data_IF_819828893448
#
_entry.id   IF_819828893448
#
_cell.length_a   1.000
_cell.length_b   1.000
_cell.length_c   1.000
_cell.angle_alpha   90.00
_cell.angle_beta   90.00
_cell.angle_gamma   90.00
#
_symmetry.space_group_name_H-M   'P 1'
#
loop_
_entity.id
_entity.type
_entity.pdbx_description
1 polymer ?
#
# COMPACT_ATOMS: atom_id res chain seq x y z
N UNK A 1 47.39 -14.55 -2.26
CA UNK A 1 46.76 -14.04 -0.93
C UNK A 1 45.64 -12.73 -1.01
N UNK A 2 45.51 -12.20 -2.38
CA UNK A 2 44.72 -11.17 -2.33
C UNK A 2 43.40 -11.45 -2.57
N UNK A 3 43.40 -12.85 -2.74
CA UNK A 3 41.77 -13.38 -3.27
C UNK A 3 40.90 -14.25 -2.15
N UNK A 4 41.54 -14.22 -1.13
CA UNK A 4 40.68 -15.28 -0.03
C UNK A 4 39.77 -14.00 0.59
N UNK A 5 40.73 -12.66 1.01
CA UNK A 5 39.63 -11.43 1.30
C UNK A 5 38.60 -11.10 0.77
N UNK A 6 38.63 -11.06 -0.65
CA UNK A 6 37.21 -11.01 -1.16
C UNK A 6 36.30 -12.00 -0.67
N UNK A 7 36.44 -13.20 -1.12
CA UNK A 7 35.58 -14.50 -0.26
C UNK A 7 35.40 -14.10 0.65
N UNK A 8 35.87 -13.90 1.72
CA UNK A 8 36.20 -13.91 3.28
C UNK A 8 34.79 -12.53 2.93
N UNK A 9 35.02 -11.23 2.61
CA UNK A 9 33.49 -10.57 2.58
C UNK A 9 32.61 -10.74 2.45
N UNK A 10 32.03 -11.75 1.77
CA UNK A 10 30.97 -12.59 0.98
C UNK A 10 29.78 -13.09 2.39
N UNK A 11 30.82 -13.09 3.79
CA UNK A 11 29.89 -12.98 4.95
C UNK A 11 29.54 -11.70 5.49
N UNK A 12 29.19 -10.99 4.37
CA UNK A 12 28.45 -9.67 4.96
C UNK A 12 27.80 -9.70 6.12
N UNK A 13 27.87 -9.11 7.17
CA UNK A 13 27.39 -9.47 8.85
C UNK A 13 25.85 -8.95 8.17
N UNK A 14 25.03 -10.10 8.61
CA UNK A 14 23.38 -9.41 8.29
C UNK A 14 23.27 -7.94 9.25
N UNK A 15 23.30 -7.32 8.53
CA UNK A 15 23.21 -5.90 9.15
C UNK A 15 21.42 -5.98 10.00
N UNK A 16 21.77 -5.66 11.13
CA UNK A 16 20.94 -6.41 12.15
C UNK A 16 19.54 -5.40 11.95
N UNK A 17 18.29 -6.26 11.58
CA UNK A 17 17.02 -6.00 11.32
C UNK A 17 16.63 -5.27 12.34
N UNK A 18 15.91 -4.72 12.43
CA UNK A 18 15.04 -3.75 13.90
C UNK A 18 13.64 -3.95 13.56
N UNK A 19 12.80 -5.00 13.81
CA UNK A 19 11.51 -5.14 13.87
C UNK A 19 10.30 -3.94 14.30
N UNK A 20 9.54 -3.45 13.25
CA UNK A 20 8.83 -2.29 14.08
C UNK A 20 7.68 -2.79 13.36
N UNK A 21 6.32 -1.96 13.87
CA UNK A 21 5.17 -2.03 13.71
C UNK A 21 4.89 -1.52 12.06
N UNK A 22 3.76 -1.80 11.73
CA UNK A 22 3.52 -1.14 10.28
C UNK A 22 3.47 0.53 10.44
N UNK A 23 2.65 0.95 11.37
CA UNK A 23 2.65 2.36 11.15
C UNK A 23 4.05 2.91 11.67
N UNK A 24 4.90 2.35 12.09
CA UNK A 24 6.22 3.09 12.51
C UNK A 24 6.94 2.81 11.63
N UNK A 25 7.13 1.83 10.91
CA UNK A 25 7.75 1.37 9.84
C UNK A 25 7.56 2.59 8.36
N UNK A 26 6.10 2.36 8.05
CA UNK A 26 5.66 3.60 7.21
C UNK A 26 5.71 4.58 7.50
N UNK A 27 5.44 5.54 8.86
CA UNK A 27 6.32 6.65 9.24
C UNK A 27 7.56 7.19 8.49
N UNK A 28 8.74 6.06 8.99
CA UNK A 28 10.12 6.30 8.80
C UNK A 28 10.42 6.10 7.06
N UNK A 29 9.85 5.13 6.30
CA UNK A 29 9.58 5.10 5.27
C UNK A 29 9.32 5.96 4.30
N UNK A 30 7.87 6.57 5.21
CA UNK A 30 7.44 7.94 3.69
C UNK A 30 8.39 9.18 3.36
N UNK A 31 9.48 9.31 3.80
CA UNK A 31 10.11 10.57 3.04
C UNK A 31 11.26 9.85 1.63
N UNK A 32 11.02 8.78 1.43
CA UNK A 32 11.83 8.25 0.23
C UNK A 32 11.13 7.16 -0.28
N UNK A 33 9.92 6.68 -0.04
CA UNK A 33 9.20 5.51 -0.62
C UNK A 33 8.73 5.43 -2.18
N UNK A 34 8.34 6.73 -2.42
CA UNK A 34 8.38 7.35 -4.14
C UNK A 34 9.66 7.22 -4.36
N UNK A 35 10.97 6.91 -3.78
CA UNK A 35 12.05 7.55 -4.50
C UNK A 35 12.92 6.47 -4.40
N UNK A 36 12.46 5.05 -5.00
CA UNK A 36 12.98 3.46 -4.86
C UNK A 36 12.67 2.82 -6.36
N UNK A 37 13.56 3.29 -7.78
CA UNK A 37 13.25 2.82 -8.89
C UNK A 37 14.12 1.18 -8.64
N UNK A 38 14.32 0.67 -8.11
CA UNK A 38 15.06 -0.52 -8.06
C UNK A 38 14.18 -1.53 -7.28
N UNK A 39 13.05 -1.06 -6.83
CA UNK A 39 12.17 -1.55 -6.28
C UNK A 39 11.42 -2.51 -7.10
N UNK A 40 12.06 -3.78 -7.30
CA UNK A 40 10.88 -4.67 -8.03
C UNK A 40 9.80 -5.31 -7.91
N UNK A 41 9.38 -5.13 -6.44
CA UNK A 41 8.00 -5.46 -5.79
C UNK A 41 6.94 -4.43 -6.24
N UNK A 42 7.29 -3.16 -5.91
CA UNK A 42 6.29 -2.42 -6.11
C UNK A 42 6.43 -2.54 -8.00
N UNK A 43 7.25 -1.96 -8.94
CA UNK A 43 7.51 -1.96 -10.47
C UNK A 43 6.10 -3.66 -10.75
N UNK A 44 6.56 -5.01 -10.73
CA UNK A 44 6.09 -5.89 -11.31
C UNK A 44 4.40 -5.83 -10.42
N UNK A 45 3.88 -5.01 -9.50
CA UNK A 45 2.48 -4.95 -8.91
C UNK A 45 2.33 -3.98 -9.54
N UNK A 46 3.02 -2.42 -9.53
CA UNK A 46 2.46 -1.39 -10.78
C UNK A 46 1.78 -2.21 -12.00
N UNK A 47 2.44 -2.70 -12.99
CA UNK A 47 1.98 -3.90 -13.74
C UNK A 47 0.65 -4.38 -13.46
N UNK A 48 0.94 -5.76 -12.34
CA UNK A 48 -0.23 -5.94 -12.30
C UNK A 48 -1.67 -5.03 -12.11
N UNK A 49 -1.26 -4.35 -10.85
CA UNK A 49 -2.50 -3.34 -10.57
C UNK A 49 -3.15 -2.61 -12.15
N UNK A 50 -2.51 -2.45 -12.94
CA UNK A 50 -2.70 -1.60 -14.45
C UNK A 50 -3.42 -2.31 -14.95
N UNK A 51 -3.34 -3.84 -15.32
CA UNK A 51 -3.41 -4.72 -15.80
C UNK A 51 -4.89 -4.91 -15.45
N UNK A 52 -5.37 -5.37 -13.85
CA UNK A 52 -6.80 -5.16 -13.29
C UNK A 52 -7.63 -4.02 -13.66
N UNK A 53 -7.03 -2.89 -13.39
CA UNK A 53 -7.96 -1.86 -13.28
C UNK A 53 -8.71 -1.82 -15.04
N UNK A 54 -7.58 -2.10 -15.78
CA UNK A 54 -8.32 -1.95 -17.13
C UNK A 54 -9.42 -2.53 -17.27
N UNK A 55 -9.27 -3.74 -17.05
CA UNK A 55 -10.50 -4.81 -17.14
C UNK A 55 -12.04 -4.46 -16.49
N UNK A 56 -11.99 -3.72 -15.73
CA UNK A 56 -13.11 -2.94 -15.07
C UNK A 56 -13.36 -1.80 -15.36
N UNK A 57 -14.65 -1.28 -15.37
CA UNK A 57 -14.94 0.14 -15.17
C UNK A 57 -15.00 1.07 -14.23
N UNK A 58 -14.13 1.89 -14.24
CA UNK A 58 -13.52 2.89 -13.29
C UNK A 58 -14.20 4.48 -13.39
N UNK A 59 -14.94 4.77 -14.45
CA UNK A 59 -15.41 6.00 -14.73
C UNK A 59 -16.64 6.15 -13.80
N UNK A 60 -17.10 7.44 -13.81
CA UNK A 60 -18.01 7.85 -12.73
C UNK A 60 -18.16 7.12 -11.71
N UNK A 61 -17.55 5.59 -11.18
CA UNK A 61 -16.84 5.29 -9.82
C UNK A 61 -16.81 5.95 -8.47
N UNK A 62 -17.11 5.40 -7.28
CA UNK A 62 -16.48 6.43 -5.98
C UNK A 62 -15.64 5.38 -5.82
N UNK A 63 -14.46 5.25 -5.66
CA UNK A 63 -13.18 4.35 -4.98
C UNK A 63 -12.49 4.62 -3.36
N UNK A 64 -12.69 3.81 -2.79
CA UNK A 64 -12.11 3.35 -1.92
C UNK A 64 -10.60 3.03 -1.55
N UNK A 65 -9.19 3.65 -1.09
CA UNK A 65 -8.35 3.11 -1.14
C UNK A 65 -7.81 2.83 0.26
N UNK A 66 -7.21 1.69 0.36
CA UNK A 66 -7.37 1.19 1.66
C UNK A 66 -6.06 1.14 1.87
N UNK A 67 -5.24 1.57 2.85
CA UNK A 67 -3.70 1.39 2.95
C UNK A 67 -3.28 2.37 1.13
N UNK A 68 -3.61 4.18 1.08
CA UNK A 68 -3.32 4.38 -0.21
C UNK A 68 -2.04 4.88 0.36
N UNK A 69 -1.06 4.43 1.56
CA UNK A 69 0.25 5.45 1.51
C UNK A 69 0.44 6.53 0.80
N UNK A 70 1.17 6.82 -0.03
CA UNK A 70 1.46 8.12 -0.73
C UNK A 70 0.32 8.68 -1.63
N UNK A 71 -0.07 7.39 -1.98
CA UNK A 71 -1.58 7.44 -3.43
C UNK A 71 -0.45 6.98 -4.49
N UNK A 72 0.14 6.30 -4.54
CA UNK A 72 1.16 5.68 -6.07
C UNK A 72 0.35 5.57 -7.15
N UNK A 73 -0.92 4.84 -6.52
CA UNK A 73 -1.91 4.21 -7.74
C UNK A 73 -2.68 6.00 -8.21
N UNK A 74 -2.74 6.68 -7.32
CA UNK A 74 -3.96 7.61 -7.57
C UNK A 74 -3.79 8.48 -9.18
N UNK A 75 -2.64 8.62 -9.52
CA UNK A 75 -2.27 8.93 -10.45
C UNK A 75 -3.15 8.25 -12.25
N UNK A 76 -3.29 7.16 -11.75
CA UNK A 76 -3.64 6.34 -12.97
C UNK A 76 -5.11 6.14 -12.39
N UNK A 77 -5.65 5.57 -11.37
CA UNK A 77 -6.55 5.73 -10.93
C UNK A 77 -7.67 7.06 -11.29
N UNK A 78 -7.23 8.33 -11.36
CA UNK A 78 -7.55 9.20 -11.72
C UNK A 78 -8.03 9.84 -13.40
N UNK A 79 -6.93 9.30 -14.24
CA UNK A 79 -7.17 8.49 -15.37
C UNK A 79 -8.11 8.30 -16.12
N UNK A 80 -8.72 7.61 -15.53
CA UNK A 80 -10.35 6.90 -15.95
C UNK A 80 -11.52 7.26 -15.28
N UNK A 81 -11.42 8.53 -14.77
CA UNK A 81 -12.30 9.30 -14.74
C UNK A 81 -13.70 9.32 -13.62
N UNK A 82 -12.68 9.14 -12.89
CA UNK A 82 -13.77 8.09 -11.04
C UNK A 82 -14.91 9.28 -11.07
N UNK A 83 -15.65 9.28 -10.28
CA UNK A 83 -16.66 10.21 -9.46
C UNK A 83 -16.10 10.92 -8.02
N UNK A 84 -15.25 9.66 -7.62
CA UNK A 84 -14.09 10.49 -6.56
C UNK A 84 -13.61 9.28 -6.10
N UNK A 85 -11.87 9.89 -5.36
CA UNK A 85 -11.21 8.68 -4.77
C UNK A 85 -10.84 9.10 -3.60
N UNK A 86 -11.43 8.35 -2.18
CA UNK A 86 -10.79 8.53 -1.02
C UNK A 86 -10.22 7.60 -0.95
N UNK A 87 -9.40 8.32 0.13
CA UNK A 87 -7.88 7.72 0.88
C UNK A 87 -7.96 7.23 2.31
N UNK A 88 -7.69 5.78 2.52
CA UNK A 88 -7.54 5.62 4.16
C UNK A 88 -5.81 5.22 4.33
N UNK A 89 -5.44 5.74 5.46
CA UNK A 89 -3.90 5.04 5.72
C UNK A 89 -3.33 5.14 7.38
N UNK A 90 -2.80 4.04 7.84
CA UNK A 90 -2.58 4.50 9.44
C UNK A 90 -1.73 5.72 9.55
N UNK A 91 -0.33 5.92 8.34
CA UNK A 91 0.30 6.67 8.75
C UNK A 91 -0.12 8.00 8.06
N UNK A 92 -0.25 9.01 8.90
CA UNK A 92 -0.54 10.93 8.74
C UNK A 92 1.16 11.52 8.06
N UNK A 93 1.74 10.60 7.80
CA UNK A 93 3.44 11.22 7.05
C UNK A 93 2.98 10.49 5.31
N UNK A 94 2.54 9.16 5.76
CA UNK A 94 2.07 8.65 4.08
C UNK A 94 1.11 9.68 3.58
N UNK A 95 -0.29 10.12 4.14
CA UNK A 95 -0.96 10.81 3.39
C UNK A 95 -0.55 12.48 3.29
N UNK A 96 0.46 12.49 3.82
CA UNK A 96 0.91 14.00 3.85
C UNK A 96 1.91 14.37 3.06
N UNK A 97 1.99 13.09 2.32
CA UNK A 97 2.99 12.80 1.02
C UNK A 97 1.71 13.31 -0.63
N UNK A 98 1.01 11.96 0.15
CA UNK A 98 -0.52 11.91 -0.47
C UNK A 98 -1.05 13.55 -1.02
N UNK A 99 -1.36 14.30 0.05
CA UNK A 99 -1.86 15.31 -0.04
C UNK A 99 -0.90 16.51 -0.45
N UNK A 100 0.46 16.75 -0.91
CA UNK A 100 1.19 17.43 -1.81
C UNK A 100 1.16 16.61 -2.82
N UNK A 101 1.09 15.89 -3.39
CA UNK A 101 1.25 15.62 -4.83
C UNK A 101 -0.74 15.40 -5.04
N UNK A 102 -1.60 15.63 -4.83
CA UNK A 102 -3.13 15.63 -4.89
C UNK A 102 -3.52 16.81 -3.97
N UNK A 103 -3.51 17.81 -4.12
CA UNK A 103 -3.92 18.88 -3.34
C UNK A 103 -5.42 18.63 -3.48
N UNK A 104 -6.52 18.76 -2.25
CA UNK A 104 -7.63 18.96 -1.96
C UNK A 104 -8.66 17.42 -1.88
N UNK A 105 -7.33 16.22 -2.15
CA UNK A 105 -8.03 15.25 -1.54
C UNK A 105 -8.96 14.67 -0.43
N UNK A 106 -10.33 13.99 -0.72
CA UNK A 106 -10.51 13.37 0.85
C UNK A 106 -9.92 12.24 1.09
N UNK A 107 -9.57 12.24 2.55
CA UNK A 107 -8.09 11.18 3.16
C UNK A 107 -8.76 11.10 4.75
N UNK A 108 -8.53 9.76 5.35
CA UNK A 108 -8.79 9.46 6.74
C UNK A 108 -7.28 8.76 7.20
N UNK A 109 -7.31 9.46 8.12
CA UNK A 109 -5.88 8.44 9.12
C UNK A 109 -6.80 7.61 9.80
N UNK A 110 -6.68 6.35 9.53
CA UNK A 110 -6.67 5.01 10.70
C UNK A 110 -6.02 4.23 10.86
N UNK A 111 -5.83 3.77 12.01
CA UNK A 111 -5.16 2.50 12.58
C UNK A 111 -5.33 1.46 13.21
N UNK A 112 -6.87 1.23 13.36
CA UNK A 112 -7.47 0.84 14.35
C UNK A 112 -8.71 -0.27 13.39
N UNK A 113 -8.61 -0.03 11.93
CA UNK A 113 -9.62 -0.52 11.31
C UNK A 113 -11.19 0.28 11.35
N UNK A 114 -10.87 1.60 11.89
CA UNK A 114 -12.84 2.21 11.66
C UNK A 114 -12.65 3.13 10.59
N UNK A 115 -13.43 2.48 9.87
CA UNK A 115 -14.27 3.78 8.58
C UNK A 115 -15.49 4.80 9.19
N UNK A 116 -16.18 4.38 10.07
CA UNK A 116 -17.37 5.22 10.82
C UNK A 116 -17.11 6.73 10.05
N UNK A 117 -15.87 7.21 9.73
CA UNK A 117 -15.98 8.48 9.58
C UNK A 117 -16.71 8.61 7.50
N UNK A 118 -16.85 7.36 7.29
CA UNK A 118 -16.92 7.17 5.78
C UNK A 118 -18.62 6.51 6.07
N UNK A 119 -19.59 6.81 4.99
CA UNK A 119 -20.73 6.41 4.63
C UNK A 119 -20.61 5.00 4.24
N UNK A 120 -21.58 3.79 4.98
CA UNK A 120 -22.01 3.13 4.20
C UNK A 120 -22.52 2.86 2.95
N UNK A 121 -22.68 1.57 2.34
CA UNK A 121 -22.95 1.80 1.52
C UNK A 121 -23.01 2.93 0.06
N UNK A 122 -21.50 3.40 0.07
CA UNK A 122 -21.48 4.70 -0.71
C UNK A 122 -19.99 4.48 -1.85
N UNK A 123 -19.26 3.39 -1.63
CA UNK A 123 -18.80 3.51 -2.44
C UNK A 123 -19.12 1.77 -3.60
N UNK A 124 -17.89 2.08 -4.61
CA UNK A 124 -18.64 1.11 -5.70
C UNK A 124 -17.23 0.04 -5.71
N UNK A 125 -16.10 0.55 -5.13
CA UNK A 125 -14.92 -0.39 -5.38
C UNK A 125 -14.45 0.22 -4.18
N UNK A 126 -14.11 -0.93 -3.46
CA UNK A 126 -12.76 -0.72 -2.77
C UNK A 126 -11.05 -1.36 -3.59
N UNK A 127 -9.98 -0.63 -2.73
CA UNK A 127 -9.01 -0.99 -3.31
C UNK A 127 -8.34 -1.09 -2.83
N UNK A 128 -7.12 -1.79 -2.08
CA UNK A 128 -6.11 -2.51 -0.93
C UNK A 128 -5.29 -3.10 -1.62
N UNK A 129 -4.24 -2.24 -1.95
CA UNK A 129 -2.62 -2.75 -2.30
C UNK A 129 -1.19 -3.07 -1.94
N UNK A 130 -0.83 -3.88 -1.44
CA UNK A 130 0.45 -4.22 -0.97
C UNK A 130 0.26 -4.00 0.50
N UNK A 131 -1.00 -4.32 1.44
CA UNK A 131 -1.57 -3.76 2.98
C UNK A 131 -1.96 -5.13 3.75
N UNK A 132 -3.00 -5.83 3.04
CA UNK A 132 -3.28 -7.33 4.32
C UNK A 132 -2.70 -7.61 4.61
N UNK A 133 -1.07 -7.88 3.99
CA UNK A 133 -0.34 -8.45 5.02
C UNK A 133 0.15 -7.97 6.23
N UNK A 134 -0.58 -6.79 6.24
CA UNK A 134 -0.01 -5.90 7.81
C UNK A 134 -1.24 -5.89 8.23
N UNK A 135 -2.15 -6.49 7.97
CA UNK A 135 -3.55 -6.76 8.99
C UNK A 135 -3.52 -8.08 9.89
N UNK A 136 -3.55 -7.80 10.87
CA UNK A 136 -3.99 -9.04 11.94
C UNK A 136 -5.30 -9.66 12.15
N UNK A 137 -6.21 -8.84 11.88
CA UNK A 137 -7.34 -9.31 12.24
C UNK A 137 -8.56 -8.85 10.73
N UNK A 138 -7.86 -9.91 9.63
CA UNK A 138 -8.44 -9.38 7.81
C UNK A 138 -9.96 -9.65 8.03
N UNK A 139 -10.71 -10.57 8.65
CA UNK A 139 -12.02 -10.39 8.78
C UNK A 139 -12.91 -9.62 9.34
N UNK A 140 -12.10 -8.83 9.79
CA UNK A 140 -12.85 -7.97 10.57
C UNK A 140 -12.78 -6.58 9.39
N UNK A 141 -11.30 -6.76 9.01
CA UNK A 141 -10.86 -5.47 7.76
C UNK A 141 -12.42 -5.74 6.77
N UNK A 142 -12.23 -7.31 5.91
CA UNK A 142 -13.12 -7.33 4.93
C UNK A 142 -14.85 -6.98 5.58
N UNK A 143 -15.13 -7.27 6.84
CA UNK A 143 -16.24 -6.87 7.18
C UNK A 143 -16.63 -5.49 6.97
N UNK A 144 -15.81 -4.42 7.89
CA UNK A 144 -15.94 -3.15 7.31
C UNK A 144 -15.97 -2.85 6.12
N UNK A 145 -15.09 -3.51 5.41
CA UNK A 145 -14.84 -2.59 3.85
C UNK A 145 -16.25 -3.25 2.66
N UNK A 146 -16.40 -4.31 3.20
CA UNK A 146 -17.75 -5.01 2.55
C UNK A 146 -19.06 -3.90 2.79
N UNK A 147 -19.18 -3.25 4.47
CA UNK A 147 -20.10 -2.20 4.97
C UNK A 147 -20.32 -1.22 3.95
N UNK A 148 -18.86 -0.57 3.00
CA UNK A 148 -18.93 0.71 2.80
C UNK A 148 -18.65 0.49 1.04
N UNK A 149 -18.88 -0.78 0.98
CA UNK A 149 -20.15 -0.99 -0.80
C UNK A 149 -21.06 -1.01 -0.97
N UNK A 150 -21.56 -0.23 -1.93
CA UNK A 150 -23.05 -0.55 -2.54
C UNK A 150 -22.93 -2.29 -3.02
N UNK A 151 -24.26 -2.64 -2.56
CA UNK A 151 -24.45 -3.63 -3.24
C UNK A 151 -24.20 -3.80 -5.07
N UNK A 152 -23.20 -5.08 -5.22
CA UNK A 152 -22.73 -5.45 -6.76
C UNK A 152 -21.24 -3.90 -6.34
N UNK A 153 -21.08 -3.65 -5.53
CA UNK A 153 -19.18 -3.07 -5.49
C UNK A 153 -18.06 -4.19 -5.48
N UNK A 154 -17.39 -4.33 -5.99
CA UNK A 154 -16.37 -4.76 -6.14
C UNK A 154 -15.02 -4.65 -4.96
N UNK A 155 -14.30 -6.00 -4.92
CA UNK A 155 -13.10 -5.23 -4.23
C UNK A 155 -11.80 -5.96 -4.76
N UNK A 156 -10.70 -4.96 -5.08
CA UNK A 156 -9.21 -5.32 -5.49
C UNK A 156 -8.15 -4.99 -4.78
N UNK A 157 -7.55 -6.66 -4.28
CA UNK A 157 -6.48 -6.92 -3.79
C UNK A 157 -5.61 -7.20 -4.50
N UNK A 158 -4.00 -6.38 -3.97
CA UNK A 158 -3.35 -7.34 -4.37
C UNK A 158 -2.10 -7.40 -3.31
N UNK A 159 -1.27 -8.76 -3.26
CA UNK A 159 -0.25 -8.67 -2.03
C UNK A 159 0.17 -10.01 -2.25
N UNK A 160 1.27 -10.28 -1.22
CA UNK A 160 2.56 -11.18 -1.47
C UNK A 160 1.86 -12.36 -1.72
N UNK A 161 1.77 -13.59 -2.36
CA UNK A 161 1.53 -14.75 -1.96
C UNK A 161 2.20 -15.01 -0.45
N UNK A 162 1.54 -16.05 0.31
CA UNK A 162 1.98 -16.70 1.38
C UNK A 162 3.36 -17.14 0.94
N UNK A 163 3.36 -17.93 0.12
CA UNK A 163 4.71 -18.58 -0.20
C UNK A 163 6.09 -17.71 -0.34
N UNK A 164 5.75 -16.29 -1.24
CA UNK A 164 7.01 -15.61 -0.69
C UNK A 164 7.46 -15.60 0.73
N UNK A 165 6.54 -15.23 2.11
CA UNK A 165 6.80 -15.46 2.91
C UNK A 165 7.73 -16.58 3.69
N UNK A 166 6.86 -18.03 3.31
CA UNK A 166 7.45 -18.90 3.62
C UNK A 166 8.84 -19.44 3.00
N UNK A 167 9.54 -18.66 1.43
CA UNK A 167 10.10 -18.69 0.87
C UNK A 167 11.62 -17.62 1.83
N UNK A 168 11.23 -17.02 3.03
CA UNK A 168 12.01 -16.49 3.74
C UNK A 168 11.84 -14.86 2.95
N UNK A 169 11.16 -13.94 2.43
CA UNK A 169 10.92 -12.99 1.55
C UNK A 169 10.55 -12.29 3.33
N UNK A 170 11.21 -11.02 3.07
CA UNK A 170 10.19 -10.19 4.47
C UNK A 170 10.06 -8.48 3.74
N UNK A 171 9.41 -8.19 4.01
CA UNK A 171 9.05 -7.02 3.74
C UNK A 171 9.83 -5.93 4.81
N UNK A 172 11.01 -5.14 4.16
CA UNK A 172 11.88 -4.37 4.79
C UNK A 172 12.17 -3.09 3.90
N UNK A 173 12.41 -2.51 4.62
CA UNK A 173 13.19 -0.87 3.78
C UNK A 173 14.61 -0.69 4.40
N UNK A 174 15.28 0.31 3.38
CA UNK A 174 16.97 0.79 3.60
C UNK A 174 16.09 1.80 4.76
N UNK A 175 16.61 2.09 6.22
CA UNK A 175 16.58 3.10 6.67
C UNK A 175 17.56 4.09 6.23
N UNK A 176 16.91 5.46 5.89
CA UNK A 176 17.79 6.62 5.43
C UNK A 176 18.24 7.42 6.60
N UNK A 177 18.99 7.37 7.20
CA UNK A 177 19.18 8.53 8.44
C UNK A 177 19.78 9.64 7.47
N UNK A 178 19.22 10.65 7.59
CA UNK A 178 19.31 12.34 6.91
C UNK A 178 20.83 12.78 7.36
#
# INVERSE_FOLDING_TARGET
MKYIDKIKNKFKKKKPVRKLSSREAYRLWSSFYDDQPDNAVLFLEEKLFTEMISAITLKDKKILDIGCGTGRHWKELLSFDPAGVTGVDSSGEMLSKLLSKFPGSTVYVSDNNSLESLKDCSFDIVISTLTIGHIKEIEKYFYEWNKKLRSGGEIIITDFHPDAFSSGMKRSFPLKTK
#
